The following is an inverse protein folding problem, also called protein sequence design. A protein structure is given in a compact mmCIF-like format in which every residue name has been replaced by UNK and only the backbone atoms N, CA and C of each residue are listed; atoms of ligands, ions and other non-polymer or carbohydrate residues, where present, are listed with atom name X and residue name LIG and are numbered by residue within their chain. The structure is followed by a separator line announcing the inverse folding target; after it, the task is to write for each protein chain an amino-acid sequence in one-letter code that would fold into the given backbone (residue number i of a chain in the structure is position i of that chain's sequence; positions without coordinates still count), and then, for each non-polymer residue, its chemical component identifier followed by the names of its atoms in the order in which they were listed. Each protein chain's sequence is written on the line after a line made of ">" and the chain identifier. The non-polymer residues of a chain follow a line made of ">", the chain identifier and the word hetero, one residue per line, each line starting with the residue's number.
data_IF_723469244025
#
_entry.id   IF_723469244025
#
_cell.length_a   1.000
_cell.length_b   1.000
_cell.length_c   1.000
_cell.angle_alpha   90.00
_cell.angle_beta   90.00
_cell.angle_gamma   90.00
#
_symmetry.space_group_name_H-M   'P 1'
#
loop_
_entity.id
_entity.type
_entity.pdbx_description
1 polymer ?
#
# COMPACT_ATOMS: atom_id res chain seq x y z
N UNK A 1 1.86 -7.27 6.14
CA UNK A 1 2.98 -7.51 7.68
C UNK A 1 2.53 -8.31 8.80
N UNK A 2 1.25 -7.58 9.49
CA UNK A 2 0.82 -7.70 10.52
C UNK A 2 -0.31 -8.90 10.20
N UNK A 3 -1.08 -8.66 9.07
CA UNK A 3 -2.10 -10.19 8.99
C UNK A 3 -1.49 -11.27 8.06
N UNK A 4 -0.02 -11.12 8.05
CA UNK A 4 0.92 -12.31 7.67
C UNK A 4 1.41 -12.72 8.90
N UNK A 5 1.95 -12.06 10.04
CA UNK A 5 2.20 -12.65 11.46
C UNK A 5 1.31 -13.86 12.04
N UNK A 6 -0.10 -12.94 11.77
CA UNK A 6 -1.40 -13.39 12.31
C UNK A 6 -1.74 -14.92 11.39
N UNK A 7 -1.65 -14.82 9.70
CA UNK A 7 -1.88 -16.19 9.14
C UNK A 7 -0.51 -17.25 9.39
N UNK A 8 0.68 -16.83 9.75
CA UNK A 8 1.91 -18.01 10.47
C UNK A 8 1.39 -18.52 12.28
N UNK A 9 0.54 -18.12 12.61
CA UNK A 9 0.63 -18.57 13.88
C UNK A 9 -0.30 -19.66 13.77
N UNK A 10 -1.63 -19.45 13.42
CA UNK A 10 -2.59 -20.14 12.92
C UNK A 10 -2.86 -20.79 11.57
N UNK A 11 -2.92 -22.42 11.67
CA UNK A 11 -3.37 -22.71 10.46
C UNK A 11 -4.53 -22.60 9.45
N UNK A 12 -5.41 -21.78 10.73
CA UNK A 12 -6.20 -21.43 9.36
C UNK A 12 -6.77 -19.77 10.11
N UNK A 13 -4.93 -19.43 9.74
CA UNK A 13 -5.01 -18.13 10.06
C UNK A 13 -6.45 -16.70 9.39
N UNK A 14 -6.34 -15.52 10.49
CA UNK A 14 -7.33 -15.06 10.67
C UNK A 14 -7.09 -13.90 9.00
N UNK A 15 -8.44 -14.06 8.60
CA UNK A 15 -8.71 -13.39 7.38
C UNK A 15 -8.67 -11.65 7.75
N UNK A 16 -8.35 -10.31 6.79
CA UNK A 16 -8.42 -9.36 6.70
C UNK A 16 -9.24 -9.08 7.01
N UNK A 17 -10.62 -8.94 6.69
CA UNK A 17 -12.31 -8.46 6.85
C UNK A 17 -12.65 -9.34 8.28
N UNK A 18 -12.13 -10.50 8.73
CA UNK A 18 -12.40 -10.88 10.27
C UNK A 18 -11.53 -10.25 11.23
N UNK A 19 -10.77 -10.02 10.94
CA UNK A 19 -9.76 -9.02 11.81
C UNK A 19 -10.25 -7.50 12.15
N UNK A 20 -10.71 -6.85 10.93
CA UNK A 20 -11.56 -5.50 10.78
C UNK A 20 -13.23 -5.98 11.58
N UNK A 21 -13.56 -6.57 11.42
CA UNK A 21 -14.68 -7.31 12.55
C UNK A 21 -14.75 -7.12 13.70
N UNK A 22 -14.01 -8.01 14.13
CA UNK A 22 -13.44 -8.09 15.74
C UNK A 22 -12.57 -7.17 16.30
N UNK A 23 -11.87 -6.02 15.29
CA UNK A 23 -11.51 -4.71 15.90
C UNK A 23 -12.61 -3.63 16.35
N UNK A 24 -13.78 -3.61 15.43
CA UNK A 24 -14.75 -3.27 15.71
C UNK A 24 -15.44 -3.14 16.70
N UNK A 25 -16.18 -4.65 16.76
CA UNK A 25 -16.82 -5.21 17.69
C UNK A 25 -15.72 -4.54 19.43
N UNK A 26 -14.90 -4.77 19.22
CA UNK A 26 -13.68 -4.05 20.44
C UNK A 26 -14.17 -2.47 20.57
N UNK A 27 -14.29 -1.98 19.53
CA UNK A 27 -14.28 -0.31 19.73
C UNK A 27 -15.66 0.10 19.98
N UNK A 28 -16.33 -0.95 19.75
CA UNK A 28 -17.96 -0.54 20.12
C UNK A 28 -18.28 -1.38 21.65
N UNK A 29 -17.42 -2.24 22.25
CA UNK A 29 -17.31 -2.46 23.29
C UNK A 29 -16.78 -0.77 24.54
N UNK A 30 -16.54 -0.31 24.32
CA UNK A 30 -16.00 1.33 24.46
C UNK A 30 -16.83 2.03 24.48
N UNK A 31 -18.05 1.83 24.00
CA UNK A 31 -19.31 2.53 23.26
C UNK A 31 -18.71 3.76 22.63
N UNK A 32 -17.96 3.41 21.35
CA UNK A 32 -17.11 4.44 20.28
C UNK A 32 -18.40 3.99 19.09
N UNK A 33 -18.87 5.17 18.57
CA UNK A 33 -19.60 5.12 17.78
C UNK A 33 -18.92 5.64 16.43
N UNK A 34 -19.15 4.16 15.68
CA UNK A 34 -19.22 3.75 13.86
C UNK A 34 -19.94 4.10 13.19
N UNK A 35 -19.81 4.97 12.53
CA UNK A 35 -20.53 5.78 11.70
C UNK A 35 -19.84 5.54 9.99
N UNK A 36 -20.75 4.85 9.19
CA UNK A 36 -20.79 4.60 7.46
C UNK A 36 -20.72 6.07 6.65
N UNK A 37 -19.58 6.59 6.83
CA UNK A 37 -19.92 8.01 5.83
C UNK A 37 -18.89 8.32 5.48
N UNK A 38 -19.15 8.86 4.35
CA UNK A 38 -17.48 9.10 3.49
C UNK A 38 -17.56 10.71 3.67
N UNK A 39 -16.30 11.18 3.80
CA UNK A 39 -16.26 12.74 3.84
C UNK A 39 -15.09 13.14 2.68
N UNK A 40 -16.28 14.69 2.34
CA UNK A 40 -16.03 14.73 0.92
C UNK A 40 -14.85 16.37 1.58
N UNK A 41 -15.33 16.91 2.05
CA UNK A 41 -14.64 17.99 2.36
C UNK A 41 -14.54 18.17 3.87
N UNK A 42 -13.48 18.89 4.47
CA UNK A 42 -12.53 19.32 5.74
C UNK A 42 -12.15 21.03 5.90
N UNK A 43 -12.95 21.84 7.38
CA UNK A 43 -12.25 22.83 7.05
C UNK A 43 -11.67 23.05 8.89
N UNK A 44 -10.57 23.14 8.89
CA UNK A 44 -9.59 22.83 9.62
C UNK A 44 -9.06 24.16 10.17
N UNK A 45 -9.14 25.07 9.72
CA UNK A 45 -8.71 26.56 10.36
C UNK A 45 -9.23 27.24 11.74
N UNK A 46 -10.43 26.55 12.11
CA UNK A 46 -10.99 27.02 13.12
C UNK A 46 -11.56 25.44 14.24
N UNK A 47 -11.40 25.98 15.59
CA UNK A 47 -12.53 24.77 16.36
C UNK A 47 -13.91 25.37 16.52
N UNK A 48 -14.65 24.41 16.56
CA UNK A 48 -14.85 23.25 16.52
C UNK A 48 -14.35 23.21 14.94
N UNK A 49 -13.47 21.82 14.46
CA UNK A 49 -13.37 21.19 12.89
C UNK A 49 -14.71 20.93 12.37
N UNK A 50 -14.52 21.07 11.00
CA UNK A 50 -15.85 20.87 10.49
C UNK A 50 -15.60 19.67 9.14
N UNK A 51 -16.04 18.93 9.72
CA UNK A 51 -16.01 17.66 8.65
C UNK A 51 -17.73 17.18 7.50
N UNK A 52 -17.56 17.69 6.53
CA UNK A 52 -18.41 17.25 5.39
C UNK A 52 -18.39 16.02 4.78
N UNK A 53 -19.98 15.31 4.66
CA UNK A 53 -20.24 14.16 4.24
C UNK A 53 -21.56 13.60 4.16
N UNK A 54 -21.89 12.69 4.35
CA UNK A 54 -23.55 12.71 3.91
C UNK A 54 -24.35 13.33 4.99
N UNK A 55 -23.89 13.90 5.94
CA UNK A 55 -24.12 14.93 7.11
C UNK A 55 -23.08 15.90 7.39
N UNK A 56 -23.34 16.90 8.18
CA UNK A 56 -22.14 17.27 8.96
C UNK A 56 -21.46 16.99 10.09
N UNK A 57 -20.34 16.84 10.15
CA UNK A 57 -19.75 16.68 11.67
C UNK A 57 -18.76 17.77 12.36
N UNK A 58 -18.82 17.81 13.72
CA UNK A 58 -17.45 18.53 14.36
C UNK A 58 -17.40 17.88 15.14
N UNK A 59 -16.06 18.25 15.54
CA UNK A 59 -14.51 18.23 16.71
C UNK A 59 -13.75 18.61 17.34
N UNK A 60 -13.27 18.50 18.16
CA UNK A 60 -12.44 19.34 19.33
C UNK A 60 -10.76 18.90 18.46
N UNK A 61 -10.63 17.59 17.82
CA UNK A 61 -9.85 16.73 18.13
C UNK A 61 -9.71 15.86 16.86
N UNK A 62 -9.24 15.81 15.71
CA UNK A 62 -9.29 15.03 14.60
C UNK A 62 -7.98 14.22 14.47
N UNK A 63 -8.23 12.62 14.38
CA UNK A 63 -7.36 11.36 14.01
C UNK A 63 -7.85 11.16 12.28
N UNK A 64 -6.82 11.82 11.59
CA UNK A 64 -6.67 11.12 9.80
C UNK A 64 -6.29 9.71 10.02
N UNK A 65 -6.72 9.19 9.55
CA UNK A 65 -6.40 7.60 9.40
C UNK A 65 -6.95 7.14 7.81
N UNK A 66 -7.22 7.68 6.99
CA UNK A 66 -7.45 7.43 5.40
C UNK A 66 -6.54 6.62 4.64
N UNK A 67 -5.53 6.11 5.14
CA UNK A 67 -5.05 5.75 4.32
C UNK A 67 -4.29 5.78 2.95
N UNK A 68 -3.67 5.19 2.02
CA UNK A 68 -2.72 5.37 0.75
C UNK A 68 -3.61 4.07 -0.14
N UNK A 69 -3.67 4.39 -1.15
CA UNK A 69 -4.50 3.91 -2.63
C UNK A 69 -3.69 3.22 -3.17
N UNK A 70 -3.19 1.89 -3.66
CA UNK A 70 -2.12 1.52 -4.63
C UNK A 70 -2.63 1.95 -5.76
N UNK A 71 -1.38 2.35 -6.92
CA UNK A 71 -1.64 2.91 -8.10
C UNK A 71 -1.53 1.56 -8.73
N UNK A 72 -2.68 1.10 -10.03
CA UNK A 72 -2.70 -0.08 -11.01
C UNK A 72 -2.64 0.87 -12.34
N UNK A 73 -2.69 0.09 -13.21
CA UNK A 73 -2.47 0.45 -14.50
C UNK A 73 -3.89 0.58 -15.20
N UNK A 74 -4.72 0.40 -14.93
CA UNK A 74 -6.29 0.24 -15.12
C UNK A 74 -6.50 -0.37 -16.00
N UNK A 75 -5.93 -1.58 -16.17
CA UNK A 75 -6.93 -2.82 -16.75
C UNK A 75 -7.67 -3.44 -16.08
N UNK A 76 -8.43 -3.85 -17.52
CA UNK A 76 -9.71 -4.20 -16.44
C UNK A 76 -9.38 -5.84 -16.14
N UNK A 77 -8.53 -6.47 -16.59
CA UNK A 77 -8.01 -7.59 -16.22
C UNK A 77 -6.96 -7.77 -14.65
N UNK A 78 -6.36 -6.33 -14.67
CA UNK A 78 -5.85 -6.57 -13.00
C UNK A 78 -6.94 -5.98 -11.85
N UNK A 79 -8.55 -5.59 -12.39
CA UNK A 79 -9.15 -5.76 -11.44
C UNK A 79 -9.96 -7.02 -11.03
N UNK A 80 -10.03 -7.71 -12.44
CA UNK A 80 -10.29 -8.97 -12.31
C UNK A 80 -10.01 -9.99 -11.59
N UNK A 81 -8.50 -10.27 -11.28
CA UNK A 81 -7.40 -10.83 -10.83
C UNK A 81 -6.95 -10.23 -9.69
N UNK A 82 -7.99 -9.26 -8.77
CA UNK A 82 -7.25 -8.97 -7.87
C UNK A 82 -7.34 -9.42 -6.68
N UNK A 83 -6.48 -10.02 -5.87
CA UNK A 83 -6.33 -10.78 -4.92
C UNK A 83 -6.65 -12.28 -4.87
N UNK A 84 -6.47 -12.75 -6.39
CA UNK A 84 -6.02 -13.63 -6.98
C UNK A 84 -5.27 -14.13 -7.87
N UNK A 85 -4.22 -13.76 -7.80
CA UNK A 85 -3.16 -13.14 -8.57
C UNK A 85 -1.89 -12.06 -9.03
N UNK A 86 -3.08 -10.71 -8.67
CA UNK A 86 -2.24 -9.88 -8.44
C UNK A 86 -2.49 -8.67 -7.56
N UNK A 87 -1.78 -8.55 -6.96
CA UNK A 87 -1.16 -7.79 -5.89
C UNK A 87 -0.38 -6.55 -6.18
N UNK A 88 -0.37 -5.83 -5.02
CA UNK A 88 0.42 -4.43 -5.02
C UNK A 88 1.24 -3.90 -3.74
N UNK A 89 1.53 -5.42 -3.30
CA UNK A 89 2.97 -5.58 -1.93
C UNK A 89 3.14 -6.62 -1.71
N UNK A 90 4.43 -6.79 -2.57
CA UNK A 90 5.14 -8.09 -2.59
C UNK A 90 5.75 -8.66 -1.02
N UNK A 91 6.09 -7.78 -0.15
CA UNK A 91 6.21 -8.50 1.64
C UNK A 91 5.14 -8.90 1.74
N UNK A 92 3.47 -8.43 1.68
CA UNK A 92 2.50 -9.29 1.72
C UNK A 92 1.80 -10.27 1.69
N UNK A 93 2.47 -10.44 -0.44
CA UNK A 93 1.43 -11.92 -1.16
C UNK A 93 2.76 -12.34 -1.07
N UNK A 94 3.85 -12.15 -1.24
CA UNK A 94 5.06 -12.62 -2.09
C UNK A 94 5.36 -14.47 -1.42
N UNK A 95 5.14 -14.34 -0.16
CA UNK A 95 5.23 -15.95 -0.08
C UNK A 95 4.23 -16.69 -0.40
N UNK A 96 3.16 -16.56 -1.06
CA UNK A 96 1.81 -17.49 -1.23
C UNK A 96 2.26 -17.77 -3.37
N UNK A 97 3.60 -17.36 -3.66
CA UNK A 97 4.57 -17.90 -4.83
C UNK A 97 5.60 -18.21 -4.86
N UNK A 98 6.15 -18.63 -3.18
CA UNK A 98 6.99 -19.74 -3.29
C UNK A 98 7.20 -20.55 -4.42
N UNK A 99 8.84 -20.76 -4.55
CA UNK A 99 8.82 -21.57 -5.56
C UNK A 99 8.49 -21.40 -7.45
N UNK A 100 7.46 -20.44 -7.48
CA UNK A 100 7.11 -20.04 -8.32
C UNK A 100 7.07 -19.04 -9.47
N UNK A 101 6.67 -18.71 -10.92
CA UNK A 101 7.51 -17.74 -11.02
C UNK A 101 6.35 -16.69 -11.28
N UNK A 102 6.64 -15.19 -11.14
CA UNK A 102 5.97 -13.98 -11.10
C UNK A 102 6.38 -13.14 -11.63
N UNK A 103 5.53 -11.75 -12.19
CA UNK A 103 5.50 -10.38 -12.77
C UNK A 103 6.09 -9.71 -11.23
N UNK A 104 6.39 -8.82 -11.67
CA UNK A 104 6.91 -7.01 -11.13
C UNK A 104 6.60 -6.04 -11.90
N UNK A 105 5.63 -5.39 -12.16
CA UNK A 105 5.61 -4.30 -13.05
C UNK A 105 5.92 -2.37 -12.13
N UNK A 106 6.73 -2.00 -12.69
CA UNK A 106 7.07 -0.71 -12.73
C UNK A 106 8.97 -0.73 -12.77
N UNK A 107 9.39 0.77 -12.17
CA UNK A 107 10.51 1.46 -12.21
C UNK A 107 11.42 1.97 -11.58
N UNK A 108 10.62 1.85 -10.65
CA UNK A 108 11.33 3.17 -9.09
C UNK A 108 11.66 2.63 -8.13
N UNK A 109 11.94 2.65 -7.12
CA UNK A 109 12.59 1.98 -5.91
C UNK A 109 11.86 0.78 -5.21
N UNK A 110 10.22 1.12 -5.26
CA UNK A 110 9.50 0.32 -4.93
C UNK A 110 9.40 -1.30 -5.88
N UNK A 111 10.08 -1.20 -7.29
CA UNK A 111 9.55 -2.22 -7.55
C UNK A 111 11.41 -2.54 -7.68
N UNK A 112 12.16 -2.44 -7.88
CA UNK A 112 13.48 -3.17 -7.82
C UNK A 112 13.36 -3.75 -6.03
N UNK A 113 13.07 -2.91 -4.86
CA UNK A 113 12.93 -3.68 -4.18
C UNK A 113 11.89 -4.66 -3.66
N UNK A 114 10.94 -4.80 -4.63
CA UNK A 114 9.90 -6.07 -4.50
C UNK A 114 10.61 -7.48 -5.29
N UNK A 115 11.01 -6.69 -6.46
CA UNK A 115 11.78 -7.75 -7.47
C UNK A 115 13.20 -8.73 -6.85
N UNK A 116 13.30 -7.91 -6.11
CA UNK A 116 14.81 -8.00 -5.32
C UNK A 116 14.42 -9.26 -4.00
N UNK A 117 12.97 -8.65 -3.23
CA UNK A 117 12.43 -9.84 -2.35
C UNK A 117 12.24 -11.00 -2.53
N UNK A 118 11.78 -11.01 -4.02
CA UNK A 118 10.87 -12.03 -4.76
C UNK A 118 11.42 -12.43 -5.06
N UNK A 119 13.35 -12.47 -5.49
CA UNK A 119 14.25 -12.94 -6.01
C UNK A 119 14.83 -14.06 -5.09
N UNK A 120 14.44 -14.24 -3.74
CA UNK A 120 14.75 -14.76 -2.48
C UNK A 120 13.59 -15.94 -2.61
N UNK A 121 12.50 -15.75 -2.79
CA UNK A 121 11.57 -17.04 -2.99
C UNK A 121 10.68 -17.51 -4.16
N UNK A 122 10.91 -16.87 -4.76
CA UNK A 122 10.43 -17.26 -5.93
C UNK A 122 11.64 -18.05 -7.08
N UNK A 123 10.88 -19.31 -7.90
CA UNK A 123 11.62 -19.52 -8.72
C UNK A 123 12.26 -18.83 -9.79
N UNK A 124 11.74 -17.36 -10.26
CA UNK A 124 12.07 -16.70 -10.86
C UNK A 124 11.13 -15.80 -11.14
N UNK A 125 11.42 -14.15 -11.23
CA UNK A 125 10.78 -12.97 -11.35
C UNK A 125 11.07 -12.03 -12.69
N UNK A 126 10.24 -11.79 -13.32
CA UNK A 126 10.22 -11.19 -14.96
C UNK A 126 9.95 -9.68 -14.02
N UNK A 127 10.90 -8.82 -14.14
CA UNK A 127 10.70 -7.53 -13.89
C UNK A 127 10.07 -6.92 -15.44
N UNK A 128 9.09 -6.28 -15.63
CA UNK A 128 8.08 -5.54 -16.70
C UNK A 128 8.64 -3.73 -16.13
N UNK A 129 9.22 -3.42 -17.23
CA UNK A 129 9.47 -1.84 -17.39
C UNK A 129 9.31 -1.19 -18.59
N UNK A 130 8.53 0.08 -18.77
CA UNK A 130 7.68 0.61 -20.01
C UNK A 130 9.25 1.28 -20.61
N UNK A 131 10.79 1.25 -19.91
CA UNK A 131 11.82 2.31 -20.30
C UNK A 131 12.65 1.46 -20.61
N UNK A 132 13.85 2.16 -20.70
CA UNK A 132 15.02 1.33 -21.01
C UNK A 132 15.96 1.29 -19.82
N UNK A 133 16.13 1.85 -19.07
CA UNK A 133 16.39 2.01 -17.73
C UNK A 133 15.51 2.33 -16.42
N UNK A 134 15.83 1.49 -15.20
CA UNK A 134 14.93 1.53 -14.07
C UNK A 134 15.28 3.46 -13.75
N UNK A 135 14.45 3.92 -12.76
CA UNK A 135 14.71 5.11 -12.21
C UNK A 135 15.03 4.82 -10.67
N UNK A 136 15.09 3.87 -10.05
CA UNK A 136 15.60 3.59 -8.85
C UNK A 136 17.30 3.97 -8.56
N UNK A 137 17.33 4.24 -7.40
CA UNK A 137 18.46 4.45 -7.00
C UNK A 137 19.79 3.17 -7.63
N UNK A 138 20.64 3.91 -7.71
CA UNK A 138 22.27 3.43 -7.84
C UNK A 138 22.10 1.83 -7.05
N UNK A 139 22.39 1.51 -5.94
CA UNK A 139 22.60 0.75 -5.15
C UNK A 139 21.60 -0.51 -5.40
N UNK A 140 19.93 -0.40 -5.37
CA UNK A 140 19.13 -0.91 -5.69
C UNK A 140 19.15 -1.50 -7.75
N UNK A 141 19.69 -0.56 -8.19
CA UNK A 141 19.69 -0.93 -9.75
C UNK A 141 20.87 -2.11 -9.92
N UNK A 142 22.29 -1.85 -9.28
CA UNK A 142 23.42 -2.49 -9.19
C UNK A 142 22.29 -4.50 -8.75
N UNK A 143 22.10 -4.36 -7.62
CA UNK A 143 21.49 -5.55 -6.77
C UNK A 143 20.37 -6.52 -7.60
N UNK A 144 19.79 -5.79 -8.69
CA UNK A 144 18.79 -6.25 -9.26
C UNK A 144 19.74 -6.92 -10.86
N UNK A 145 20.59 -6.10 -11.32
CA UNK A 145 21.84 -6.62 -12.03
C UNK A 145 22.35 -8.21 -11.37
N UNK A 146 22.89 -7.70 -10.52
CA UNK A 146 23.35 -8.97 -9.92
C UNK A 146 22.65 -10.38 -9.85
N UNK A 147 21.14 -9.77 -9.49
CA UNK A 147 19.99 -11.07 -9.61
C UNK A 147 19.67 -11.52 -11.29
N UNK A 148 19.59 -10.69 -11.96
CA UNK A 148 19.75 -11.03 -13.90
C UNK A 148 21.15 -11.64 -13.66
N UNK A 149 22.39 -11.18 -13.38
CA UNK A 149 23.37 -12.78 -14.39
C UNK A 149 23.42 -13.55 -12.93
N UNK A 150 22.50 -13.57 -12.21
CA UNK A 150 22.10 -15.17 -11.23
C UNK A 150 21.14 -15.98 -12.23
N UNK A 151 20.41 -14.77 -13.23
CA UNK A 151 19.35 -15.72 -13.98
C UNK A 151 18.09 -15.70 -12.90
N UNK A 152 17.62 -15.25 -11.86
CA UNK A 152 16.64 -15.09 -10.58
C UNK A 152 15.81 -14.02 -11.33
N UNK A 153 16.28 -13.23 -11.74
CA UNK A 153 15.44 -12.04 -12.23
C UNK A 153 15.48 -12.02 -13.57
N UNK A 154 14.52 -11.54 -14.53
CA UNK A 154 14.40 -11.47 -16.15
C UNK A 154 13.99 -10.01 -16.05
N UNK A 155 14.70 -9.08 -17.19
CA UNK A 155 14.41 -7.45 -17.57
C UNK A 155 13.68 -7.69 -18.81
N UNK A 156 12.19 -7.15 -19.22
CA UNK A 156 11.52 -6.76 -19.77
C UNK A 156 11.97 -5.32 -19.91
N UNK A 157 12.60 -4.96 -20.77
CA UNK A 157 12.64 -3.74 -21.16
C UNK A 157 12.14 -3.14 -22.23
N UNK A 158 11.51 -1.88 -22.12
CA UNK A 158 10.46 -0.76 -23.29
C UNK A 158 9.22 -2.11 -23.45
N UNK A 159 8.56 -2.57 -21.96
CA UNK A 159 7.39 -3.47 -22.35
C UNK A 159 6.75 -2.87 -21.45
N UNK A 160 5.31 -2.90 -21.54
CA UNK A 160 4.07 -2.71 -20.64
C UNK A 160 3.46 -3.99 -20.75
N UNK A 161 2.71 -4.20 -19.44
CA UNK A 161 2.03 -5.09 -19.35
C UNK A 161 0.16 -4.89 -19.90
N UNK A 162 -0.12 -5.32 -20.78
CA UNK A 162 -0.99 -5.41 -21.49
C UNK A 162 -2.38 -6.49 -21.17
N UNK A 163 -2.39 -7.46 -20.68
CA UNK A 163 -2.95 -8.19 -20.01
C UNK A 163 -2.56 -8.84 -18.79
N UNK A 164 -3.26 -9.22 -18.13
CA UNK A 164 -3.25 -10.79 -17.06
C UNK A 164 -4.53 -11.86 -17.45
N UNK A 165 -3.56 -12.80 -17.82
CA UNK A 165 -4.18 -14.02 -17.63
C UNK A 165 -4.38 -14.77 -16.89
N UNK A 166 -5.42 -15.85 -16.66
CA UNK A 166 -5.97 -16.54 -15.61
C UNK A 166 -7.73 -17.57 -15.96
N UNK A 167 -7.60 -18.18 -14.99
CA UNK A 167 -8.84 -18.68 -15.01
C UNK A 167 -9.62 -18.94 -13.47
N UNK A 168 -10.07 -19.55 -12.95
CA UNK A 168 -10.89 -19.46 -11.74
C UNK A 168 -9.86 -19.64 -10.56
N UNK A 169 -8.71 -20.31 -10.27
CA UNK A 169 -7.65 -20.65 -9.52
C UNK A 169 -7.30 -19.29 -9.52
N UNK A 170 -7.23 -18.26 -10.56
CA UNK A 170 -6.53 -16.81 -10.43
C UNK A 170 -5.13 -17.03 -11.75
N UNK A 171 -4.44 -16.21 -11.40
CA UNK A 171 -3.43 -15.77 -12.55
C UNK A 171 -2.52 -17.17 -13.03
N UNK A 172 -2.28 -17.30 -14.73
CA UNK A 172 -1.55 -18.25 -14.77
C UNK A 172 -0.62 -17.59 -15.86
N UNK A 173 -0.59 -16.26 -16.40
CA UNK A 173 0.24 -15.90 -17.57
C UNK A 173 0.22 -14.34 -17.39
N UNK A 174 0.61 -13.61 -18.22
CA UNK A 174 0.53 -12.09 -18.66
C UNK A 174 0.98 -12.26 -20.02
N UNK A 175 0.10 -11.11 -20.81
CA UNK A 175 0.64 -11.08 -22.13
C UNK A 175 1.54 -9.40 -21.67
N UNK A 176 2.45 -9.45 -22.53
CA UNK A 176 3.46 -8.05 -22.41
C UNK A 176 3.23 -7.65 -23.53
N UNK A 177 3.81 -6.07 -23.85
CA UNK A 177 3.78 -6.10 -25.03
C UNK A 177 5.24 -4.90 -25.37
N UNK A 178 6.08 -5.22 -26.21
CA UNK A 178 7.23 -4.86 -26.26
C UNK A 178 7.21 -4.62 -28.00
N UNK A 179 7.66 -3.21 -28.37
CA UNK A 179 7.74 -2.66 -29.45
C UNK A 179 6.76 -2.78 -30.07
N UNK A 180 5.20 -3.14 -30.34
CA UNK A 180 4.14 -3.57 -30.56
C UNK A 180 3.66 -5.09 -30.67
N UNK A 181 4.82 -5.72 -30.39
CA UNK A 181 5.59 -7.04 -30.31
C UNK A 181 4.20 -7.98 -29.34
N UNK A 182 3.78 -8.76 -29.07
CA UNK A 182 2.85 -9.87 -27.57
C UNK A 182 4.22 -10.32 -27.61
N UNK A 183 3.74 -10.94 -26.13
CA UNK A 183 4.80 -12.02 -25.42
C UNK A 183 3.69 -12.35 -24.70
N UNK A 184 3.40 -13.67 -24.25
CA UNK A 184 2.89 -14.08 -23.05
C UNK A 184 3.65 -14.97 -22.79
N UNK A 185 3.76 -14.55 -20.91
CA UNK A 185 5.11 -15.03 -20.08
C UNK A 185 3.93 -15.97 -18.53
N UNK A 186 3.86 -17.12 -19.23
CA UNK A 186 3.70 -17.63 -17.95
C UNK A 186 4.03 -17.59 -16.62
N UNK A 187 3.33 -17.78 -15.65
CA UNK A 187 3.32 -17.09 -14.13
C UNK A 187 2.39 -17.25 -13.41
N UNK A 188 2.33 -17.05 -12.02
CA UNK A 188 1.39 -17.35 -10.92
C UNK A 188 0.87 -16.46 -10.56
N UNK A 189 1.66 -15.20 -10.66
CA UNK A 189 1.36 -13.43 -9.66
C UNK A 189 2.15 -12.17 -10.77
N UNK A 190 1.38 -11.39 -10.25
CA UNK A 190 2.04 -10.10 -10.90
C UNK A 190 1.76 -8.89 -9.81
N UNK A 191 2.88 -8.39 -9.15
CA UNK A 191 2.49 -7.46 -8.67
C UNK A 191 3.30 -5.92 -9.32
N UNK A 192 1.93 -4.95 -9.14
CA UNK A 192 1.69 -3.92 -10.02
C UNK A 192 2.67 -3.09 -8.52
N UNK A 193 3.89 -2.58 -9.16
CA UNK A 193 4.95 -1.66 -8.11
C UNK A 193 4.79 -0.31 -8.79
N UNK A 194 4.19 0.33 -9.41
CA UNK A 194 4.09 1.73 -10.11
C UNK A 194 3.60 3.18 -8.74
N UNK A 195 3.54 2.48 -7.85
CA UNK A 195 3.46 3.27 -6.45
C UNK A 195 2.03 3.43 -5.57
N UNK A 196 2.05 4.59 -4.98
CA UNK A 196 0.65 4.61 -3.97
C UNK A 196 0.57 6.17 -4.00
N UNK A 197 -0.96 6.60 -3.97
CA UNK A 197 -1.26 7.60 -3.86
C UNK A 197 -2.04 7.79 -2.01
N UNK A 198 -1.50 8.92 -1.71
CA UNK A 198 -2.15 8.65 -0.15
C UNK A 198 -3.37 9.58 -0.31
N UNK A 199 -4.63 8.90 0.81
CA UNK A 199 -6.48 9.63 0.36
C UNK A 199 -5.78 10.89 1.12
N UNK A 200 -5.46 12.12 0.66
CA UNK A 200 -5.04 13.45 1.01
C UNK A 200 -5.75 14.28 0.39
N UNK A 201 -6.10 14.42 -0.52
CA UNK A 201 -7.18 15.53 -1.32
C UNK A 201 -7.60 16.19 -0.35
N UNK A 202 -8.97 15.75 0.28
CA UNK A 202 -9.33 16.67 0.87
C UNK A 202 -8.70 17.61 1.85
N UNK A 203 -7.28 17.27 2.33
CA UNK A 203 -6.71 18.00 3.34
C UNK A 203 -5.85 19.34 2.47
N UNK A 204 -5.95 19.02 1.24
CA UNK A 204 -4.85 19.96 0.56
C UNK A 204 -4.82 21.32 0.88
N UNK A 205 -3.94 22.37 0.81
CA UNK A 205 -4.16 23.72 1.32
C UNK A 205 -4.38 24.11 3.23
N UNK A 206 -4.61 22.77 4.06
CA UNK A 206 -5.01 23.14 5.35
C UNK A 206 -3.78 22.50 5.81
N UNK A 207 -3.14 21.50 5.82
CA UNK A 207 -2.53 20.72 6.49
C UNK A 207 -1.06 20.65 5.45
N UNK A 208 0.25 20.47 5.99
CA UNK A 208 1.44 20.51 5.58
C UNK A 208 1.67 18.75 4.84
N UNK A 209 2.76 18.81 3.42
CA UNK A 209 2.38 17.36 2.95
C UNK A 209 4.16 17.43 2.00
N UNK A 210 4.20 16.16 2.40
CA UNK A 210 5.17 15.88 1.03
C UNK A 210 5.19 14.79 0.88
N UNK A 211 5.03 14.96 -0.78
CA UNK A 211 4.62 13.93 -1.50
C UNK A 211 3.43 13.50 -1.50
N UNK A 212 2.39 14.55 -1.10
CA UNK A 212 0.69 14.30 -0.83
C UNK A 212 0.77 13.57 0.30
N UNK A 213 1.43 12.94 0.98
CA UNK A 213 1.45 12.68 2.68
C UNK A 213 1.38 13.62 3.33
N UNK A 214 0.51 13.37 4.57
CA UNK A 214 0.33 14.05 5.35
C UNK A 214 1.85 14.62 6.54
N UNK A 215 2.49 15.88 6.92
CA UNK A 215 3.97 15.74 7.47
C UNK A 215 3.17 15.51 8.45
N UNK A 216 4.10 14.76 9.43
CA UNK A 216 3.65 14.73 11.14
C UNK A 216 5.12 14.89 11.88
N UNK A 217 4.99 15.26 13.13
CA UNK A 217 6.05 15.67 14.21
C UNK A 217 6.99 14.59 14.00
N UNK A 218 6.86 13.25 14.45
CA UNK A 218 7.83 12.21 14.43
C UNK A 218 8.47 12.41 15.66
N UNK A 219 9.08 11.31 16.56
CA UNK A 219 10.00 11.61 17.26
C UNK A 219 9.70 10.82 18.25
N UNK A 220 10.09 10.86 19.70
CA UNK A 220 10.07 10.20 21.04
C UNK A 220 9.57 11.64 22.07
N UNK A 221 9.38 12.62 21.57
CA UNK A 221 9.27 14.01 22.64
C UNK A 221 7.97 13.69 23.01
N UNK A 222 7.17 13.31 22.83
CA UNK A 222 5.66 12.84 22.62
C UNK A 222 4.81 13.92 21.38
N UNK A 223 3.33 13.45 21.17
CA UNK A 223 2.76 14.36 19.81
C UNK A 223 3.81 14.04 18.69
N UNK A 224 3.90 12.75 18.59
CA UNK A 224 4.09 12.43 17.70
C UNK A 224 3.84 12.27 15.94
N UNK A 225 2.38 12.46 16.33
CA UNK A 225 1.38 11.75 15.15
C UNK A 225 0.99 13.10 15.05
N UNK A 226 1.03 14.25 15.45
CA UNK A 226 0.82 16.00 15.54
C UNK A 226 0.58 16.00 13.57
N UNK A 227 -0.06 16.80 13.55
CA UNK A 227 0.45 17.60 12.14
C UNK A 227 1.00 18.79 12.40
N UNK A 228 0.27 20.06 11.31
CA UNK A 228 0.71 21.53 11.13
C UNK A 228 -0.62 21.95 11.54
N UNK A 229 -1.48 21.30 12.34
CA UNK A 229 -2.68 21.99 12.85
C UNK A 229 -2.79 21.35 13.92
N UNK A 230 -2.66 22.27 15.01
CA UNK A 230 -2.99 21.92 16.88
C UNK A 230 -4.04 21.41 17.01
N UNK A 231 -4.09 19.85 17.16
CA UNK A 231 -5.38 19.17 17.70
C UNK A 231 -5.99 18.40 16.28
N UNK A 232 -5.25 18.35 15.16
CA UNK A 232 -4.93 17.46 14.06
C UNK A 232 -4.02 16.53 13.68
N UNK A 233 -4.52 15.33 13.96
CA UNK A 233 -2.91 13.52 13.80
C UNK A 233 -3.32 12.97 12.97
N UNK A 234 -2.33 12.19 12.67
CA UNK A 234 -2.65 11.60 11.32
C UNK A 234 -1.79 10.14 11.53
N UNK A 235 -2.52 8.99 11.14
CA UNK A 235 -1.98 7.64 11.78
C UNK A 235 -1.97 7.10 10.23
N UNK A 236 -1.31 5.98 10.64
CA UNK A 236 -1.06 5.02 9.05
C UNK A 236 -0.35 5.89 7.67
N UNK A 237 -0.94 4.76 6.51
CA UNK A 237 -0.63 5.14 5.48
C UNK A 237 -0.47 6.38 4.55
N UNK A 238 -1.83 7.34 5.50
CA UNK A 238 -2.15 8.57 5.31
C UNK A 238 -0.79 9.59 5.83
N UNK A 239 0.44 9.16 6.11
CA UNK A 239 1.24 9.81 6.36
C UNK A 239 2.74 9.23 6.91
N UNK A 240 2.56 7.56 6.76
CA UNK A 240 3.45 6.54 5.90
C UNK A 240 4.01 6.50 4.75
N UNK A 241 4.91 7.02 4.04
CA UNK A 241 5.03 7.05 2.84
C UNK A 241 6.22 5.69 2.35
N UNK A 242 6.49 4.94 3.81
CA UNK A 242 7.63 4.35 3.70
C UNK A 242 7.66 2.66 3.83
N UNK A 243 7.03 2.32 5.27
CA UNK A 243 6.72 1.07 5.91
C UNK A 243 5.14 0.71 4.91
N UNK A 244 4.06 1.71 5.23
CA UNK A 244 3.23 1.11 4.91
C UNK A 244 2.47 -0.40 5.00
N UNK A 245 2.56 -0.94 6.41
CA UNK A 245 2.36 -2.43 6.78
C UNK A 245 1.31 -1.79 7.98
N UNK A 246 0.26 -2.81 8.46
CA UNK A 246 -0.73 -2.89 9.32
C UNK A 246 -0.58 -2.95 10.54
N UNK A 247 0.59 -3.06 10.83
CA UNK A 247 1.35 -3.39 12.15
C UNK A 247 2.07 -1.91 12.81
N UNK A 248 2.35 -1.08 11.60
CA UNK A 248 2.87 0.26 11.66
C UNK A 248 1.41 1.00 11.56
N UNK A 249 0.72 0.87 11.18
CA UNK A 249 -0.67 1.97 11.40
C UNK A 249 -0.80 1.86 12.22
N UNK A 250 -1.16 0.30 13.12
CA UNK A 250 -2.08 -0.12 14.61
C UNK A 250 -0.97 0.94 15.66
N UNK A 251 0.37 0.98 15.47
CA UNK A 251 1.06 1.14 16.12
C UNK A 251 1.11 2.94 16.55
N UNK A 252 1.36 3.35 15.00
CA UNK A 252 0.74 5.22 14.76
C UNK A 252 -0.56 5.71 15.11
N UNK A 253 -1.84 4.52 15.30
CA UNK A 253 -3.21 4.39 15.75
C UNK A 253 -3.34 5.10 17.13
N UNK A 254 -2.14 3.92 17.63
CA UNK A 254 -2.63 4.36 19.37
C UNK A 254 -1.49 5.47 19.94
N UNK A 255 -0.36 5.88 18.92
CA UNK A 255 0.43 6.60 19.11
C UNK A 255 -0.67 8.16 19.06
N UNK A 256 -1.88 7.95 18.12
CA UNK A 256 -2.33 9.33 18.06
C UNK A 256 -3.96 9.25 18.95
N UNK A 257 -4.16 8.47 19.18
CA UNK A 257 -5.20 8.24 20.48
C UNK A 257 -4.52 9.05 21.37
N UNK A 258 -3.18 8.38 21.86
CA UNK A 258 -2.86 9.09 22.90
C UNK A 258 -2.14 10.69 23.25
N UNK A 259 -2.16 10.99 22.22
CA UNK A 259 -1.72 12.55 21.54
C UNK A 259 -3.09 13.34 21.36
N UNK A 260 -3.50 12.97 20.92
CA UNK A 260 -5.13 13.48 21.07
C UNK A 260 -6.42 13.75 22.55
N UNK A 261 -5.97 12.56 23.43
CA UNK A 261 -6.33 12.61 24.39
C UNK A 261 -5.45 13.80 25.50
N UNK A 262 -4.12 13.74 25.35
CA UNK A 262 -3.22 15.03 25.73
C UNK A 262 -3.77 16.64 25.50
N UNK A 263 -4.51 16.52 24.92
CA UNK A 263 -5.03 17.99 23.77
C UNK A 263 -5.79 18.19 24.54
N UNK A 264 -6.85 17.16 24.62
CA UNK A 264 -8.29 17.41 24.72
C UNK A 264 -8.41 17.76 26.44
#
# INVERSE_FOLDING_TARGET
>A
AASDVYKRQDHDGLQGPELMERMKKHAEMFNVLIVNDHIDQTELSEKPFKLKGSQNWSCDSLIISTGASAKYLGLPSEKEFLGKGVSACATCDGFFYRDQAVAVVGGGNTAAEEALYLSRICSKVHLIHRRDKLRAEKILRDRVADEVDKGKIEMHWNSQLNEVLGDERGVNAVEILTDDNKKKLDLNGVFIAIGHHPNTEIFKGQLEMKNDYITIKSGTDGMATSTSVPGVYAAGDVSDQVYRQAITSAGFGCMAALDAEKFL
#
